data_IF_287180651091
#
_entry.id   IF_287180651091
#
_cell.length_a   1.000
_cell.length_b   1.000
_cell.length_c   1.000
_cell.angle_alpha   90.00
_cell.angle_beta   90.00
_cell.angle_gamma   90.00
#
_symmetry.space_group_name_H-M   'P 1'
#
loop_
_entity.id
_entity.type
_entity.pdbx_description
1 polymer ?
#
# COMPACT_ATOMS: atom_id res chain seq x y z
N UNK A 1 -18.18 -6.19 13.64
CA UNK A 1 -18.91 -4.72 13.48
C UNK A 1 -17.99 -3.98 12.39
N UNK A 2 -18.58 -3.80 11.59
CA UNK A 2 -18.17 -2.60 10.68
C UNK A 2 -17.59 -1.45 10.60
N UNK A 3 -16.96 -0.79 11.02
CA UNK A 3 -16.58 0.79 11.33
C UNK A 3 -16.50 1.58 9.99
N UNK A 4 -17.46 2.29 10.31
CA UNK A 4 -17.60 3.65 9.37
C UNK A 4 -16.44 4.79 9.56
N UNK A 5 -15.47 5.58 8.69
CA UNK A 5 -14.42 6.40 9.08
C UNK A 5 -15.04 7.63 8.40
N UNK A 6 -14.70 8.10 9.10
CA UNK A 6 -14.82 9.90 8.36
C UNK A 6 -14.27 10.20 7.00
N UNK A 7 -14.80 10.71 6.02
CA UNK A 7 -14.72 11.11 4.50
C UNK A 7 -14.61 12.54 4.98
N UNK A 8 -13.26 13.28 4.62
CA UNK A 8 -13.12 14.49 3.70
C UNK A 8 -12.80 14.27 2.20
N UNK A 9 -13.94 15.18 1.61
CA UNK A 9 -14.53 15.22 -0.21
C UNK A 9 -13.05 16.30 -0.39
N UNK A 10 -12.63 15.98 -1.28
CA UNK A 10 -11.39 16.09 -2.00
C UNK A 10 -11.55 18.04 -2.16
N UNK A 11 -12.53 18.50 -2.53
CA UNK A 11 -12.94 20.36 -2.28
C UNK A 11 -12.74 20.24 -1.10
N UNK A 12 -12.78 20.03 0.10
CA UNK A 12 -12.16 20.64 1.32
C UNK A 12 -10.85 20.00 2.05
N UNK A 13 -10.73 18.98 0.90
CA UNK A 13 -8.62 18.30 1.40
C UNK A 13 -8.18 18.96 0.70
N UNK A 14 -8.34 19.33 -0.58
CA UNK A 14 -7.34 20.66 -1.22
C UNK A 14 -6.83 21.61 -0.50
N UNK A 15 -7.52 22.79 0.10
CA UNK A 15 -7.26 23.60 0.68
C UNK A 15 -6.18 23.45 2.04
N UNK A 16 -6.42 22.49 2.63
CA UNK A 16 -5.75 21.92 3.74
C UNK A 16 -4.21 21.56 3.25
N UNK A 17 -4.05 20.73 2.30
CA UNK A 17 -3.09 20.09 1.92
C UNK A 17 -1.85 21.65 0.80
N UNK A 18 -2.37 22.73 0.64
CA UNK A 18 -1.66 23.85 0.21
C UNK A 18 -1.47 24.50 1.10
N UNK A 19 -2.46 24.57 2.25
CA UNK A 19 -2.01 25.16 3.40
C UNK A 19 -0.87 24.68 4.57
N UNK A 20 -0.85 23.43 4.46
CA UNK A 20 0.08 22.33 5.29
C UNK A 20 1.39 22.39 4.50
N UNK A 21 1.34 22.30 3.20
CA UNK A 21 2.87 22.60 2.64
C UNK A 21 3.84 23.87 3.02
N UNK A 22 2.71 24.94 3.82
CA UNK A 22 3.76 26.06 4.12
C UNK A 22 3.86 25.86 5.43
N UNK A 23 3.91 24.98 6.26
CA UNK A 23 3.96 24.86 7.30
C UNK A 23 5.41 23.38 7.47
N UNK A 24 6.05 24.11 8.90
CA UNK A 24 6.93 23.10 9.29
C UNK A 24 6.37 21.88 10.03
N UNK A 25 6.85 20.51 10.15
CA UNK A 25 6.54 19.60 9.97
C UNK A 25 5.83 19.38 11.98
N UNK A 26 6.45 20.15 12.65
CA UNK A 26 6.31 20.48 13.84
C UNK A 26 5.45 21.49 14.03
N UNK A 27 4.89 22.49 13.25
CA UNK A 27 3.26 22.98 13.65
C UNK A 27 2.31 21.98 12.83
N UNK A 28 2.58 20.81 12.10
CA UNK A 28 1.43 20.08 11.48
C UNK A 28 0.85 19.82 12.59
N UNK A 29 1.63 19.18 13.51
CA UNK A 29 1.14 17.95 15.65
C UNK A 29 -0.09 19.35 15.87
N UNK A 30 -0.30 20.61 15.88
CA UNK A 30 -1.36 21.49 16.05
C UNK A 30 -2.35 21.67 15.20
N UNK A 31 -2.79 21.00 13.94
CA UNK A 31 -3.61 21.48 13.41
C UNK A 31 -4.22 19.35 13.37
N UNK A 32 -4.01 18.30 13.79
CA UNK A 32 -4.26 17.32 14.16
C UNK A 32 -5.45 17.63 14.24
N UNK A 33 -6.75 16.74 14.00
CA UNK A 33 -8.25 16.77 14.77
C UNK A 33 -8.53 15.81 14.47
N UNK A 34 -9.95 15.01 15.38
CA UNK A 34 -10.59 13.28 15.52
C UNK A 34 -11.74 13.94 14.83
N UNK A 35 -12.27 15.25 14.13
CA UNK A 35 -13.50 15.38 12.95
C UNK A 35 -12.61 16.92 12.66
N UNK A 36 -13.97 17.00 11.54
CA UNK A 36 -13.77 18.00 10.64
C UNK A 36 -15.02 18.70 10.30
N UNK A 37 -15.38 20.00 10.25
CA UNK A 37 -16.83 20.12 9.66
C UNK A 37 -17.66 19.70 8.85
N UNK A 38 -16.65 19.81 7.32
CA UNK A 38 -17.18 19.06 6.13
C UNK A 38 -17.29 17.48 6.30
N UNK A 39 -16.55 16.95 6.86
CA UNK A 39 -16.47 15.30 7.17
C UNK A 39 -17.81 14.40 7.34
N UNK A 40 -18.19 13.83 6.27
CA UNK A 40 -19.07 13.05 5.85
C UNK A 40 -19.02 11.38 6.21
N UNK A 41 -19.38 10.43 6.86
CA UNK A 41 -20.00 8.88 6.68
C UNK A 41 -20.30 8.51 5.48
N UNK A 42 -20.03 7.14 5.13
CA UNK A 42 -21.18 6.49 4.57
C UNK A 42 -22.18 6.42 4.64
N UNK A 43 -23.17 6.40 3.85
CA UNK A 43 -24.71 5.98 4.33
C UNK A 43 -25.19 4.89 4.46
N UNK A 44 -23.98 3.90 4.92
CA UNK A 44 -24.29 2.55 5.11
C UNK A 44 -25.02 2.09 6.27
N UNK A 45 -25.55 0.27 6.94
CA UNK A 45 -25.62 -0.09 8.12
C UNK A 45 -24.48 -0.33 9.15
N UNK A 46 -22.99 0.51 9.19
CA UNK A 46 -22.03 0.22 9.84
C UNK A 46 -22.21 1.40 11.04
N UNK A 47 -20.95 1.07 12.07
CA UNK A 47 -21.24 2.23 12.88
C UNK A 47 -19.88 3.07 12.85
N UNK A 48 -20.16 4.34 13.47
CA UNK A 48 -18.75 5.35 12.97
C UNK A 48 -18.30 5.12 13.89
N UNK A 49 -16.86 5.15 13.50
CA UNK A 49 -15.46 5.17 14.43
C UNK A 49 -15.82 6.06 15.55
N UNK A 50 -15.78 5.88 16.96
CA UNK A 50 -15.67 7.27 17.56
C UNK A 50 -14.95 7.68 17.86
N UNK A 51 -15.08 9.26 18.85
CA UNK A 51 -13.39 10.23 19.02
C UNK A 51 -12.40 9.37 19.58
N UNK A 52 -12.84 8.63 20.66
CA UNK A 52 -11.94 8.14 21.31
C UNK A 52 -10.70 7.07 20.51
N UNK A 53 -11.31 6.32 19.51
CA UNK A 53 -10.75 5.22 18.97
C UNK A 53 -9.69 6.10 18.07
N UNK A 54 -10.30 7.08 17.16
CA UNK A 54 -9.54 7.83 16.62
C UNK A 54 -8.36 8.61 17.26
N UNK A 55 -8.33 9.02 18.32
CA UNK A 55 -6.95 9.34 19.32
C UNK A 55 -5.91 7.96 20.04
N UNK A 56 -6.68 6.95 19.86
CA UNK A 56 -5.91 5.80 20.13
C UNK A 56 -5.32 5.58 18.58
N UNK A 57 -5.98 5.49 17.46
CA UNK A 57 -5.45 5.13 16.32
C UNK A 57 -4.40 6.45 16.21
N UNK A 58 -4.60 7.71 16.57
CA UNK A 58 -3.33 8.93 16.14
C UNK A 58 -2.46 8.23 17.09
N UNK A 59 -2.57 8.16 18.60
CA UNK A 59 -1.47 8.05 19.85
C UNK A 59 -0.16 6.86 19.04
N UNK A 60 -0.89 5.79 18.94
CA UNK A 60 -0.61 4.75 18.76
C UNK A 60 0.33 4.62 17.67
N UNK A 61 0.07 5.53 16.26
CA UNK A 61 0.88 5.66 15.10
C UNK A 61 1.56 6.96 15.20
N UNK A 62 1.04 7.75 15.92
CA UNK A 62 2.60 8.87 16.50
C UNK A 62 3.90 7.93 17.11
N UNK A 63 3.45 7.30 18.20
CA UNK A 63 4.16 6.20 19.03
C UNK A 63 5.02 5.31 18.58
N UNK A 64 4.19 4.64 17.03
CA UNK A 64 5.29 3.88 16.04
C UNK A 64 6.39 4.75 15.66
N UNK A 65 5.89 6.23 14.85
CA UNK A 65 6.49 6.78 13.81
C UNK A 65 7.82 7.53 14.58
N UNK A 66 7.79 7.45 16.23
CA UNK A 66 8.67 8.09 16.97
C UNK A 66 9.95 7.11 17.13
N UNK A 67 9.55 5.91 17.15
CA UNK A 67 10.32 4.92 17.11
C UNK A 67 11.26 4.85 15.81
N UNK A 68 11.01 5.25 14.27
CA UNK A 68 11.69 5.27 13.22
C UNK A 68 12.20 6.78 13.03
N UNK A 69 12.02 7.59 14.19
CA UNK A 69 12.93 9.17 14.20
C UNK A 69 11.46 10.21 14.00
N UNK A 70 10.89 10.22 13.60
CA UNK A 70 9.35 10.95 14.22
C UNK A 70 9.58 12.17 15.16
N UNK A 71 9.40 13.37 15.16
CA UNK A 71 9.57 14.26 14.05
C UNK A 71 10.97 14.89 13.38
N UNK A 72 12.01 14.09 13.84
CA UNK A 72 13.42 14.20 13.23
C UNK A 72 13.57 13.58 12.16
N UNK A 73 14.80 13.70 11.56
CA UNK A 73 15.55 12.70 10.64
C UNK A 73 15.35 11.11 10.27
N UNK A 74 15.32 10.70 9.40
CA UNK A 74 15.10 8.89 9.79
C UNK A 74 15.73 8.67 8.23
N UNK A 75 16.76 7.50 8.36
CA UNK A 75 17.55 6.92 7.74
C UNK A 75 16.64 6.23 6.71
N UNK A 76 17.38 6.00 5.43
CA UNK A 76 16.24 4.74 4.58
C UNK A 76 15.57 3.73 4.93
N UNK A 77 16.55 2.59 5.35
CA UNK A 77 16.28 1.93 6.11
C UNK A 77 15.22 1.76 7.11
N UNK A 78 15.36 2.86 7.80
CA UNK A 78 14.23 2.93 8.99
C UNK A 78 12.70 3.73 8.44
N UNK A 79 12.92 3.74 7.63
CA UNK A 79 11.27 4.29 6.65
C UNK A 79 11.08 3.05 6.18
N UNK A 80 12.03 2.21 5.55
CA UNK A 80 11.37 0.83 4.79
C UNK A 80 10.42 -0.19 6.01
N UNK A 81 11.52 -0.06 7.24
CA UNK A 81 11.11 -0.75 8.77
C UNK A 81 9.60 -0.24 8.91
N UNK A 82 9.80 1.18 9.22
CA UNK A 82 8.56 1.83 9.48
C UNK A 82 6.93 1.37 8.64
N UNK A 83 7.17 1.64 7.65
CA UNK A 83 6.17 1.24 6.48
C UNK A 83 5.85 -0.17 6.66
N UNK A 84 6.68 -1.47 6.67
CA UNK A 84 5.81 -2.92 7.24
C UNK A 84 5.31 -2.66 8.55
N UNK A 85 5.84 -1.99 9.74
CA UNK A 85 5.04 -1.83 10.71
C UNK A 85 3.54 -1.15 10.90
N UNK A 86 3.65 0.01 10.04
CA UNK A 86 2.85 0.52 9.64
C UNK A 86 1.83 0.27 8.84
N UNK A 87 2.03 -0.59 8.30
CA UNK A 87 0.70 -1.41 7.62
C UNK A 87 0.32 -2.61 7.94
N UNK A 88 1.19 -3.25 8.87
CA UNK A 88 0.53 -3.98 10.18
C UNK A 88 -0.38 -3.63 10.85
N UNK A 89 -0.22 -2.24 11.77
CA UNK A 89 -0.93 -1.55 12.74
C UNK A 89 -2.00 -0.64 12.21
N UNK A 90 -2.12 -0.12 10.87
CA UNK A 90 -3.30 -0.30 10.24
C UNK A 90 -4.31 -1.13 10.15
N UNK A 91 -3.87 -1.82 9.41
CA UNK A 91 -4.73 -3.04 8.87
C UNK A 91 -5.40 -3.66 10.32
N UNK A 92 -4.39 -4.09 11.49
CA UNK A 92 -4.54 -4.26 12.53
C UNK A 92 -5.52 -4.03 14.00
N UNK A 93 -5.50 -2.56 14.06
CA UNK A 93 -6.15 -1.55 14.22
C UNK A 93 -7.70 -1.17 13.96
N UNK A 94 -7.83 -0.88 12.69
CA UNK A 94 -8.22 0.24 12.20
C UNK A 94 -10.07 -0.21 11.79
N UNK A 95 -9.87 -1.72 11.71
CA UNK A 95 -11.71 -2.78 11.66
C UNK A 95 -12.12 -1.78 10.54
N UNK A 96 -11.55 -1.21 9.21
CA UNK A 96 -12.41 -0.68 8.14
C UNK A 96 -12.33 -1.83 7.63
N UNK A 97 -13.57 -1.85 6.72
CA UNK A 97 -13.73 -3.14 5.75
C UNK A 97 -13.29 -2.39 4.61
N UNK A 98 -12.82 -3.36 3.55
CA UNK A 98 -12.44 -3.26 2.13
C UNK A 98 -13.46 -2.20 1.55
N UNK A 99 -14.71 -2.36 1.36
CA UNK A 99 -15.57 -1.18 0.55
C UNK A 99 -15.36 0.08 1.24
N UNK A 100 -15.46 0.43 2.62
CA UNK A 100 -14.65 1.88 3.44
C UNK A 100 -13.21 2.20 2.77
N UNK A 101 -12.55 1.46 2.91
CA UNK A 101 -11.49 1.48 2.36
C UNK A 101 -10.91 1.79 1.32
N UNK A 102 -11.37 1.07 0.17
CA UNK A 102 -11.60 2.03 -0.97
C UNK A 102 -11.59 3.16 -1.38
N UNK A 103 -12.58 3.86 -0.34
CA UNK A 103 -13.04 5.34 -0.72
C UNK A 103 -11.51 6.04 -0.22
N UNK A 104 -10.80 7.09 -1.16
CA UNK A 104 -10.03 8.01 -1.29
C UNK A 104 -9.86 8.83 -0.14
N UNK A 105 -11.41 9.45 0.23
CA UNK A 105 -11.80 10.51 1.02
C UNK A 105 -11.46 10.16 2.82
N UNK A 106 -11.17 8.65 3.26
CA UNK A 106 -11.11 8.18 4.21
C UNK A 106 -10.26 8.53 4.24
N UNK A 107 -9.06 8.38 3.24
CA UNK A 107 -7.33 8.82 3.35
C UNK A 107 -7.10 9.69 3.51
N UNK A 108 -7.93 10.78 2.46
CA UNK A 108 -7.64 12.40 2.87
C UNK A 108 -7.97 12.69 3.97
N UNK A 109 -8.99 12.28 4.96
CA UNK A 109 -9.14 12.73 6.46
C UNK A 109 -7.99 12.17 6.78
N UNK A 110 -7.72 10.68 6.26
CA UNK A 110 -6.67 10.06 7.74
C UNK A 110 -5.21 11.30 7.93
N UNK A 111 -5.22 11.33 6.60
CA UNK A 111 -3.65 11.58 6.28
C UNK A 111 -3.77 13.91 6.33
N UNK A 112 -4.93 14.51 6.21
CA UNK A 112 -5.44 15.62 6.43
C UNK A 112 -5.84 16.06 7.56
N UNK A 113 -6.55 15.77 8.08
CA UNK A 113 -6.92 16.02 9.49
C UNK A 113 -6.41 15.23 10.93
N UNK A 114 -6.14 13.65 10.79
CA UNK A 114 -5.85 13.02 11.80
C UNK A 114 -4.84 13.24 12.05
N UNK A 115 -3.60 12.64 10.76
CA UNK A 115 -2.17 12.55 11.01
C UNK A 115 -1.41 13.41 9.82
N UNK A 116 -1.61 14.84 10.17
CA UNK A 116 -1.27 15.38 9.26
C UNK A 116 0.52 15.86 9.47
N UNK A 117 0.51 15.58 10.97
CA UNK A 117 2.66 15.84 11.33
C UNK A 117 2.97 14.24 10.54
N UNK A 118 2.77 13.23 10.61
CA UNK A 118 3.31 11.90 10.60
C UNK A 118 3.29 11.87 9.04
N UNK A 119 1.88 12.43 8.11
CA UNK A 119 1.80 12.11 6.32
C UNK A 119 2.85 12.92 6.28
N UNK A 120 3.37 14.43 6.56
CA UNK A 120 4.20 14.99 5.79
C UNK A 120 5.91 15.04 6.69
N UNK A 121 5.87 14.59 7.72
CA UNK A 121 7.00 14.17 7.92
C UNK A 121 7.84 12.78 7.31
N UNK A 122 6.79 11.79 6.67
CA UNK A 122 7.30 10.34 6.07
C UNK A 122 7.28 10.96 4.48
N UNK A 123 6.34 11.96 3.86
CA UNK A 123 6.79 12.02 2.85
C UNK A 123 6.99 14.32 2.88
N UNK A 124 7.95 14.51 2.87
CA UNK A 124 8.18 16.33 2.79
C UNK A 124 7.73 17.15 1.45
N UNK A 125 6.83 17.66 1.41
CA UNK A 125 6.37 18.17 0.33
C UNK A 125 5.81 17.05 -0.34
N UNK A 126 4.56 16.26 0.13
CA UNK A 126 3.61 15.28 -0.50
C UNK A 126 3.00 15.77 -1.91
N UNK A 127 3.52 15.25 -3.15
CA UNK A 127 2.54 15.34 -4.05
C UNK A 127 1.05 15.23 -3.49
N UNK A 128 -0.06 16.25 -3.95
CA UNK A 128 -1.31 15.94 -3.89
C UNK A 128 -1.96 14.58 -3.84
N UNK A 129 -1.60 13.93 -4.73
CA UNK A 129 -1.65 11.77 -5.13
C UNK A 129 -1.46 11.35 -3.81
N UNK A 130 -0.38 11.76 -3.02
CA UNK A 130 -0.49 10.86 -1.84
C UNK A 130 -0.79 11.70 -0.92
N UNK A 131 -1.67 12.13 -0.76
CA UNK A 131 -2.40 12.85 0.64
C UNK A 131 -3.96 13.47 0.17
N UNK A 132 -4.33 13.32 -0.86
CA UNK A 132 -5.69 13.60 -1.19
C UNK A 132 -6.52 12.60 -1.85
N UNK A 133 -6.46 11.39 -1.56
CA UNK A 133 -6.52 9.89 -1.84
C UNK A 133 -7.63 10.03 -3.29
N UNK A 134 -6.60 10.94 -4.62
CA UNK A 134 -6.97 10.80 -5.68
C UNK A 134 -6.43 9.58 -6.01
N UNK A 135 -5.60 9.05 -5.77
CA UNK A 135 -4.96 7.46 -6.24
C UNK A 135 -4.47 6.72 -4.97
N UNK A 136 -5.39 5.64 -4.34
CA UNK A 136 -5.15 5.13 -3.49
C UNK A 136 -3.73 4.35 -3.32
N UNK A 137 -3.13 4.18 -4.57
CA UNK A 137 -2.18 3.38 -5.03
C UNK A 137 -0.88 3.97 -4.61
N UNK A 138 -0.86 5.58 -4.53
CA UNK A 138 -0.06 6.18 -3.94
C UNK A 138 0.01 6.83 -2.61
N UNK A 139 -0.82 6.35 -2.50
CA UNK A 139 -1.58 7.43 -0.94
C UNK A 139 -0.66 6.73 0.00
N UNK A 140 -0.01 7.93 1.36
CA UNK A 140 0.97 7.63 1.64
C UNK A 140 0.33 6.76 3.22
N UNK A 141 -0.75 6.90 3.28
CA UNK A 141 -1.05 5.41 4.39
C UNK A 141 -2.28 4.27 3.98
N UNK A 142 -2.96 4.80 3.16
CA UNK A 142 -3.96 3.92 2.34
C UNK A 142 -3.09 2.93 2.00
N UNK A 143 -1.91 3.23 0.78
CA UNK A 143 -1.53 1.88 -0.10
C UNK A 143 -0.93 1.04 0.90
N UNK A 144 0.05 1.05 2.21
CA UNK A 144 -0.09 -0.14 3.32
C UNK A 144 -1.18 -0.76 3.96
N UNK A 145 -2.08 0.20 4.10
CA UNK A 145 -3.35 -0.50 4.70
C UNK A 145 -3.84 -1.60 3.41
N UNK A 146 -3.44 -1.22 2.33
CA UNK A 146 -4.41 -2.31 1.43
C UNK A 146 -2.55 -3.51 1.38
N UNK A 147 -1.95 -3.08 1.60
CA UNK A 147 -0.28 -4.22 1.14
C UNK A 147 -1.03 -4.87 2.09
N UNK A 148 -1.30 -4.66 3.63
CA UNK A 148 -1.53 -5.58 4.74
C UNK A 148 -2.97 -6.21 4.50
N UNK A 149 -3.63 -5.55 3.81
CA UNK A 149 -4.86 -6.49 3.57
C UNK A 149 -5.15 -7.77 2.35
N UNK A 150 -4.03 -7.17 1.42
CA UNK A 150 -3.95 -8.33 0.26
C UNK A 150 -3.30 -9.31 0.25
N UNK A 151 -2.42 -9.20 1.53
CA UNK A 151 -1.08 -10.26 1.73
C UNK A 151 -2.01 -11.02 3.07
N UNK A 152 -2.89 -10.46 3.32
CA UNK A 152 -3.42 -11.01 5.20
C UNK A 152 -4.52 -12.58 5.25
N UNK A 153 -3.42 -13.40 6.28
CA UNK A 153 -3.85 -14.61 5.84
C UNK A 153 -4.25 -15.10 7.51
N UNK A 154 -5.81 -14.69 7.93
CA UNK A 154 -5.63 -15.22 9.21
C UNK A 154 -5.67 -16.52 9.94
N UNK A 155 -5.52 -17.81 8.44
CA UNK A 155 -5.35 -19.00 9.19
C UNK A 155 -3.53 -19.26 9.50
N UNK A 156 -2.47 -18.27 9.11
CA UNK A 156 -1.48 -18.42 9.60
C UNK A 156 -0.80 -18.08 11.04
N UNK A 157 -0.15 -18.79 11.64
CA UNK A 157 0.51 -18.54 13.22
C UNK A 157 0.78 -17.28 13.42
N UNK A 158 1.42 -16.74 11.96
CA UNK A 158 1.79 -14.88 11.56
C UNK A 158 0.76 -14.35 10.62
N UNK A 159 -0.18 -13.51 10.99
CA UNK A 159 -1.72 -13.33 9.06
C UNK A 159 -0.71 -12.50 8.68
N UNK A 160 0.16 -11.40 9.31
CA UNK A 160 1.16 -10.35 8.01
C UNK A 160 3.00 -10.81 7.56
N UNK A 161 2.44 -12.22 7.55
CA UNK A 161 4.22 -12.51 7.59
C UNK A 161 4.47 -12.67 5.83
N UNK A 162 3.72 -12.62 5.04
CA UNK A 162 3.23 -12.14 3.71
C UNK A 162 3.98 -11.01 3.48
N UNK A 163 4.13 -9.77 3.84
CA UNK A 163 4.57 -8.80 4.16
C UNK A 163 6.06 -8.60 3.81
N UNK A 164 7.12 -9.87 4.25
CA UNK A 164 8.05 -9.57 4.50
C UNK A 164 8.46 -10.12 3.38
N UNK A 165 7.87 -11.07 2.16
CA UNK A 165 8.35 -11.63 1.03
C UNK A 165 8.89 -10.55 0.11
N UNK A 166 8.01 -9.62 0.14
CA UNK A 166 8.53 -8.75 -1.03
C UNK A 166 8.37 -7.69 -0.45
N UNK A 167 9.94 -6.88 -0.38
CA UNK A 167 10.08 -5.72 -0.08
C UNK A 167 8.98 -4.44 -0.67
N UNK A 168 8.84 -3.32 -0.30
CA UNK A 168 7.54 -2.01 -0.33
C UNK A 168 7.52 -1.64 -2.11
N UNK A 169 8.80 -1.89 -2.58
CA UNK A 169 8.88 -0.91 -3.75
C UNK A 169 8.84 -2.47 -4.97
N UNK A 170 8.70 -3.38 -4.49
CA UNK A 170 8.58 -4.84 -5.41
C UNK A 170 7.03 -4.93 -5.66
N UNK A 171 6.00 -4.61 -4.28
CA UNK A 171 4.60 -4.80 -4.02
C UNK A 171 4.16 -3.73 -4.81
N UNK A 172 4.68 -2.36 -4.71
CA UNK A 172 4.17 -0.93 -5.49
C UNK A 172 3.75 -1.53 -6.99
N UNK A 173 4.79 -1.98 -7.51
CA UNK A 173 4.31 -2.75 -8.57
C UNK A 173 3.31 -3.31 -9.01
N UNK A 174 2.90 -4.40 -7.83
CA UNK A 174 1.70 -5.55 -7.90
C UNK A 174 0.49 -4.18 -7.82
N UNK A 175 0.56 -3.44 -7.30
CA UNK A 175 -0.71 -2.85 -6.13
C UNK A 175 -0.66 -1.54 -7.06
N UNK A 176 0.08 -1.12 -8.36
CA UNK A 176 0.68 -0.05 -9.19
C UNK A 176 -0.91 -0.84 -10.29
N UNK A 177 -1.21 -1.80 -10.11
CA UNK A 177 -1.77 -2.76 -11.50
C UNK A 177 -2.89 -3.23 -10.48
N UNK A 178 -3.45 -2.66 -9.64
CA UNK A 178 -4.70 -2.84 -8.81
C UNK A 178 -5.89 -3.13 -9.84
N UNK A 179 -6.35 -2.44 -10.94
CA UNK A 179 -7.46 -2.91 -11.48
C UNK A 179 -7.23 -4.27 -12.31
N UNK A 180 -6.55 -5.00 -12.53
CA UNK A 180 -6.25 -6.34 -13.34
C UNK A 180 -5.55 -7.25 -12.29
N UNK A 181 -4.63 -7.12 -11.74
CA UNK A 181 -3.40 -7.86 -10.93
C UNK A 181 -4.01 -7.92 -9.33
N UNK A 182 -3.55 -6.16 -8.93
CA UNK A 182 -3.66 -5.86 -7.55
C UNK A 182 -4.40 -5.90 -6.75
N UNK A 183 -5.63 -5.92 -7.19
CA UNK A 183 -7.44 -5.99 -6.38
C UNK A 183 -7.24 -6.81 -5.71
N UNK A 184 -7.27 -8.02 -6.36
CA UNK A 184 -7.51 -9.48 -5.57
C UNK A 184 -6.33 -10.14 -4.62
N UNK A 185 -7.30 -10.40 -2.99
CA UNK A 185 -5.95 -11.35 -2.54
C UNK A 185 -5.68 -12.65 -2.91
N UNK A 186 -6.53 -13.29 -3.48
CA UNK A 186 -6.37 -14.38 -4.04
C UNK A 186 -4.94 -14.44 -5.07
N UNK A 187 -5.00 -13.74 -6.21
CA UNK A 187 -4.57 -13.43 -7.16
C UNK A 187 -2.42 -12.60 -6.55
N UNK A 188 -2.99 -12.01 -5.66
CA UNK A 188 -1.67 -11.12 -5.43
C UNK A 188 -0.86 -12.44 -4.43
N UNK A 189 -1.62 -13.64 -3.23
CA UNK A 189 -0.77 -14.17 -2.58
C UNK A 189 -0.35 -15.16 -3.72
N UNK A 190 -0.96 -15.26 -5.22
CA UNK A 190 -0.59 -16.33 -5.72
C UNK A 190 1.25 -16.03 -6.38
N UNK A 191 0.51 -14.48 -7.21
CA UNK A 191 1.70 -13.87 -7.22
C UNK A 191 3.36 -13.60 -6.34
N UNK A 192 2.65 -13.75 -4.80
CA UNK A 192 3.97 -13.89 -3.86
C UNK A 192 4.33 -15.38 -3.61
N UNK A 193 3.71 -16.25 -3.84
CA UNK A 193 4.09 -17.39 -3.68
C UNK A 193 4.74 -18.06 -4.99
N UNK A 194 4.39 -17.82 -5.91
CA UNK A 194 5.49 -17.99 -7.43
C UNK A 194 6.34 -16.96 -7.18
N UNK A 195 6.79 -15.54 -6.88
CA UNK A 195 7.89 -14.82 -6.74
C UNK A 195 8.71 -16.38 -5.55
N UNK A 196 8.23 -16.13 -4.89
CA UNK A 196 9.30 -17.24 -3.32
C UNK A 196 9.76 -17.73 -3.88
N UNK A 197 9.07 -18.91 -4.93
CA UNK A 197 9.80 -20.20 -5.40
C UNK A 197 10.67 -19.96 -6.87
N UNK A 198 11.02 -18.48 -6.95
CA UNK A 198 11.85 -18.28 -7.75
C UNK A 198 13.83 -17.89 -7.14
N UNK A 199 14.41 -18.58 -8.00
CA UNK A 199 15.99 -18.63 -7.80
C UNK A 199 16.60 -17.25 -8.50
N UNK A 200 16.65 -16.14 -7.65
CA UNK A 200 16.69 -14.74 -8.59
C UNK A 200 18.16 -14.79 -7.92
N UNK A 201 19.05 -14.22 -9.10
CA UNK A 201 20.00 -13.44 -9.50
C UNK A 201 20.07 -11.92 -7.88
N UNK A 202 20.25 -11.47 -7.34
CA UNK A 202 19.99 -10.81 -6.50
C UNK A 202 20.50 -9.26 -6.95
N UNK A 203 20.99 -9.17 -8.31
CA UNK A 203 20.78 -7.90 -9.07
C UNK A 203 19.40 -7.30 -10.45
N UNK A 204 18.74 -8.50 -10.74
CA UNK A 204 17.87 -8.28 -11.24
C UNK A 204 16.38 -8.73 -11.03
N UNK A 205 16.04 -8.91 -9.80
CA UNK A 205 14.62 -8.69 -9.39
C UNK A 205 13.41 -7.85 -9.57
N UNK A 206 14.20 -6.64 -9.74
CA UNK A 206 12.67 -5.56 -9.91
C UNK A 206 12.76 -5.95 -11.74
N UNK A 207 13.79 -5.87 -12.71
CA UNK A 207 13.58 -5.98 -13.63
C UNK A 207 12.69 -7.59 -13.82
N UNK A 208 12.95 -8.72 -13.52
CA UNK A 208 11.90 -9.83 -13.77
C UNK A 208 10.95 -9.75 -13.30
N UNK A 209 10.49 -9.10 -12.04
CA UNK A 209 8.97 -8.45 -11.62
C UNK A 209 8.18 -7.60 -12.73
N UNK A 210 9.16 -6.74 -13.28
CA UNK A 210 8.12 -5.99 -14.04
C UNK A 210 7.65 -6.53 -15.03
N UNK A 211 8.67 -7.96 -15.80
CA UNK A 211 8.41 -8.62 -17.36
C UNK A 211 7.53 -9.39 -16.63
N UNK A 212 7.79 -10.50 -15.36
CA UNK A 212 6.45 -11.05 -14.85
C UNK A 212 5.10 -10.42 -14.62
N UNK A 213 5.12 -9.24 -14.39
CA UNK A 213 3.77 -8.63 -14.23
C UNK A 213 3.29 -7.88 -15.82
N UNK A 214 3.92 -7.90 -16.32
CA UNK A 214 4.07 -7.09 -17.81
C UNK A 214 3.17 -8.12 -18.65
N UNK A 215 3.57 -9.67 -18.55
CA UNK A 215 3.02 -11.11 -19.13
C UNK A 215 1.52 -11.17 -18.43
N UNK A 216 1.89 -10.84 -17.40
CA UNK A 216 0.68 -11.46 -16.62
C UNK A 216 -0.53 -10.28 -17.07
N UNK A 217 -0.05 -8.74 -17.02
CA UNK A 217 -1.05 -7.82 -17.83
C UNK A 217 -1.76 -8.04 -19.31
N UNK A 218 -0.33 -8.23 -19.91
CA UNK A 218 -0.75 -9.41 -21.64
C UNK A 218 -1.99 -10.29 -21.94
N UNK A 219 -1.79 -11.55 -20.53
CA UNK A 219 -2.65 -12.50 -20.09
C UNK A 219 -4.73 -12.15 -19.72
N UNK A 220 -4.37 -10.93 -18.67
CA UNK A 220 -5.68 -10.89 -17.85
C UNK A 220 -7.03 -10.40 -18.96
N UNK A 221 -6.83 -10.21 -20.51
CA UNK A 221 -7.83 -9.94 -21.41
C UNK A 221 -8.47 -11.12 -21.20
N UNK A 222 -7.19 -12.51 -21.61
CA UNK A 222 -7.81 -13.70 -22.36
C UNK A 222 -8.34 -14.78 -20.80
N UNK A 223 -7.19 -14.53 -19.71
CA UNK A 223 -7.75 -15.38 -18.30
C UNK A 223 -8.12 -14.44 -17.59
N UNK A 224 -9.22 -15.03 -17.45
CA UNK A 224 -9.46 -14.67 -15.71
C UNK A 224 -9.16 -15.62 -14.12
N UNK A 225 -7.92 -14.97 -13.86
CA UNK A 225 -7.16 -16.16 -12.97
C UNK A 225 -7.93 -16.41 -11.98
N UNK A 226 -8.84 -15.20 -11.41
CA UNK A 226 -10.10 -15.61 -10.18
C UNK A 226 -10.56 -17.34 -10.63
N UNK A 227 -11.16 -17.29 -11.44
CA UNK A 227 -11.89 -18.43 -12.21
C UNK A 227 -10.82 -19.58 -11.97
N UNK A 228 -9.80 -19.75 -12.30
CA UNK A 228 -8.83 -20.77 -12.15
C UNK A 228 -8.98 -21.23 -11.03
N UNK A 229 -8.96 -22.76 -10.73
CA UNK A 229 -8.37 -23.85 -9.75
C UNK A 229 -7.29 -23.25 -9.03
N UNK A 230 -6.82 -23.05 -7.79
CA UNK A 230 -5.55 -22.80 -6.97
C UNK A 230 -4.26 -23.76 -7.73
N UNK A 231 -4.75 -24.61 -7.94
CA UNK A 231 -3.28 -25.25 -8.34
C UNK A 231 -2.89 -25.34 -10.13
N UNK A 232 -4.00 -24.95 -10.79
CA UNK A 232 -3.73 -24.21 -12.12
C UNK A 232 -3.63 -23.17 -12.11
N UNK A 233 -4.06 -22.03 -11.12
CA UNK A 233 -3.87 -20.56 -10.81
C UNK A 233 -1.92 -20.63 -10.98
N UNK A 234 -1.58 -21.41 -9.03
CA UNK A 234 0.00 -21.58 -9.01
C UNK A 234 0.84 -22.14 -9.80
N UNK A 235 -0.02 -23.08 -11.15
CA UNK A 235 1.01 -23.41 -12.10
C UNK A 235 1.03 -22.54 -13.23
N UNK A 236 -0.09 -21.67 -13.58
CA UNK A 236 -0.01 -20.62 -14.68
C UNK A 236 1.03 -19.56 -14.42
N UNK A 237 1.23 -19.10 -12.78
CA UNK A 237 1.99 -18.24 -12.34
C UNK A 237 3.67 -18.53 -12.41
N UNK A 238 3.68 -20.13 -12.03
CA UNK A 238 4.93 -20.31 -11.94
C UNK A 238 5.55 -20.14 -13.64
N UNK A 239 5.12 -20.83 -14.61
CA UNK A 239 5.40 -20.63 -15.90
C UNK A 239 6.10 -19.30 -16.11
N UNK A 240 4.54 -18.50 -16.16
CA UNK A 240 4.75 -17.40 -16.28
C UNK A 240 6.06 -16.38 -16.03
N UNK A 241 6.53 -16.81 -14.82
CA UNK A 241 7.37 -16.15 -13.75
C UNK A 241 8.87 -16.61 -14.31
N UNK A 242 8.81 -18.24 -14.50
CA UNK A 242 10.49 -19.00 -15.37
C UNK A 242 10.33 -18.11 -16.74
N UNK A 243 9.39 -17.95 -17.53
CA UNK A 243 9.30 -17.67 -19.05
C UNK A 243 9.97 -15.73 -18.78
N UNK A 244 9.80 -15.52 -18.10
CA UNK A 244 10.80 -13.75 -17.47
C UNK A 244 11.75 -14.22 -17.10
N UNK A 245 12.40 -15.10 -16.39
CA UNK A 245 13.26 -15.06 -15.58
C UNK A 245 14.82 -15.54 -16.82
N UNK A 246 13.86 -16.79 -18.16
CA UNK A 246 14.53 -16.82 -19.18
C UNK A 246 14.56 -15.24 -20.17
N UNK A 247 13.68 -14.20 -20.48
CA UNK A 247 14.20 -13.56 -21.00
C UNK A 247 14.94 -12.84 -21.02
N UNK A 248 14.70 -12.27 -19.35
CA UNK A 248 15.59 -11.44 -18.74
C UNK A 248 17.58 -12.08 -18.91
N UNK A 249 17.53 -13.20 -18.69
CA UNK A 249 18.78 -13.92 -18.87
C UNK A 249 19.01 -14.07 -20.63
N UNK A 250 18.34 -13.91 -21.35
CA UNK A 250 18.72 -13.96 -22.55
C UNK A 250 18.96 -12.91 -22.82
N UNK A 251 17.84 -11.68 -22.88
CA UNK A 251 18.28 -10.23 -23.34
C UNK A 251 20.08 -10.07 -23.02
N UNK A 252 20.48 -10.33 -21.68
CA UNK A 252 22.04 -9.74 -21.27
C UNK A 252 22.67 -10.78 -21.89
N UNK A 253 22.90 -11.90 -22.48
CA UNK A 253 23.49 -12.36 -23.43
C UNK A 253 23.50 -12.15 -24.40
N UNK A 254 22.56 -11.18 -25.10
CA UNK A 254 22.93 -10.49 -26.40
C UNK A 254 23.46 -8.93 -25.82
N UNK A 255 23.30 -8.20 -24.87
CA UNK A 255 23.85 -7.19 -24.93
C UNK A 255 25.27 -7.43 -24.36
N UNK A 256 25.61 -8.57 -23.89
CA UNK A 256 27.15 -8.81 -23.71
C UNK A 256 28.71 -9.23 -24.81
N UNK A 257 28.06 -9.29 -25.85
CA UNK A 257 28.74 -9.09 -27.31
C UNK A 257 29.22 -8.15 -27.75
N UNK A 258 30.13 -8.19 -27.55
CA UNK A 258 31.14 -7.12 -28.23
C UNK A 258 30.47 -6.36 -29.50
N UNK A 259 30.21 -5.01 -29.39
CA UNK A 259 30.18 -4.54 -31.02
C UNK A 259 31.17 -5.02 -31.66
N UNK A 260 31.59 -5.77 -32.98
CA UNK A 260 32.71 -5.90 -33.24
C UNK A 260 32.96 -4.66 -34.81
#
# INVERSE_FOLDING_TARGET
>A
MNLLYPRLLTEQAKPLHELYRTLAIRDLGGRSATSHESAIYAATGGDRVSVRRLEELRDGLRQLAAQFGFPGESSRDARGDFDLQLARYLHGTMKIIPAEAASGDVWAFLALVLLPDVAYWRYPQPPGDRVLGTDITRHVLGRLWWRAQLVYSPEDADPYRALDVLGEAAFDQIYARRKALGGSPLLVKAILRAWSDLELDGGKERDVLRDFLQRLLRLSPFVVFEALPPEALDNELRSVAQESIEAIRASRAVSSKPSG
#
